data_IF_142923848665
#
_entry.id   IF_142923848665
#
_cell.length_a   1.000
_cell.length_b   1.000
_cell.length_c   1.000
_cell.angle_alpha   90.00
_cell.angle_beta   90.00
_cell.angle_gamma   90.00
#
_symmetry.space_group_name_H-M   'P 1'
#
loop_
_entity.id
_entity.type
_entity.pdbx_description
1 polymer ?
#
# COMPACT_ATOMS: atom_id res chain seq x y z
N UNK A 1 21.38 -15.56 2.46
CA UNK A 1 21.89 -15.93 1.39
C UNK A 1 21.33 -15.66 0.21
N UNK A 2 21.68 -15.42 -1.00
CA UNK A 2 21.01 -15.27 -1.84
C UNK A 2 20.11 -13.33 -2.06
N UNK A 3 20.61 -12.95 -1.26
CA UNK A 3 19.56 -11.52 -1.26
C UNK A 3 20.05 -10.40 -1.77
N UNK A 4 19.92 -9.38 -2.67
CA UNK A 4 20.19 -8.97 -3.61
C UNK A 4 19.74 -7.37 -3.52
N UNK A 5 20.55 -6.59 -2.99
CA UNK A 5 20.25 -5.57 -3.22
C UNK A 5 21.07 -4.61 -4.17
N UNK A 6 20.49 -3.52 -4.69
CA UNK A 6 20.61 -2.80 -5.89
C UNK A 6 21.22 -1.22 -5.31
N UNK A 7 21.40 -0.56 -5.58
CA UNK A 7 22.43 0.82 -5.49
C UNK A 7 21.58 1.93 -4.67
N UNK A 8 22.66 2.37 -3.49
CA UNK A 8 21.82 3.48 -3.08
C UNK A 8 20.72 3.19 -1.58
N UNK A 9 21.09 1.83 -1.62
CA UNK A 9 20.13 1.21 -0.58
C UNK A 9 20.58 1.21 1.34
N UNK A 10 19.34 2.33 1.73
CA UNK A 10 19.82 2.27 3.04
C UNK A 10 18.73 1.06 4.20
N UNK A 11 19.83 -0.02 4.80
CA UNK A 11 19.47 -0.58 5.48
C UNK A 11 20.43 -0.74 7.06
N UNK A 12 18.96 0.09 7.56
CA UNK A 12 19.39 0.23 9.15
C UNK A 12 19.68 -1.11 10.07
N UNK A 13 20.03 -0.48 11.49
CA UNK A 13 20.44 -1.27 12.79
C UNK A 13 19.52 -2.40 12.64
N UNK A 14 19.66 -3.93 12.91
CA UNK A 14 19.18 -4.81 13.83
C UNK A 14 17.87 -5.41 12.17
N UNK A 15 18.31 -5.03 10.85
CA UNK A 15 17.23 -5.27 10.23
C UNK A 15 17.52 -6.82 9.55
N UNK A 16 16.49 -7.84 9.39
CA UNK A 16 16.75 -9.23 8.86
C UNK A 16 16.12 -9.47 7.53
N UNK A 17 17.06 -10.00 7.12
CA UNK A 17 16.17 -10.24 5.41
C UNK A 17 16.88 -11.33 5.09
N UNK A 18 15.53 -12.64 4.52
CA UNK A 18 15.33 -13.46 3.98
C UNK A 18 15.97 -13.72 2.91
N UNK A 19 16.57 -14.66 2.68
CA UNK A 19 16.73 -15.53 1.28
C UNK A 19 15.91 -15.18 0.31
N UNK A 20 16.67 -14.83 -0.61
CA UNK A 20 16.16 -14.61 -2.30
C UNK A 20 15.21 -13.22 -1.93
N UNK A 21 15.53 -12.46 -0.90
CA UNK A 21 14.42 -11.09 -1.56
C UNK A 21 15.41 -10.03 -2.26
N UNK A 22 14.79 -9.32 -3.22
CA UNK A 22 15.41 -8.61 -3.84
C UNK A 22 14.48 -7.14 -3.42
N UNK A 23 15.65 -5.80 -3.11
CA UNK A 23 15.35 -4.98 -3.33
C UNK A 23 15.80 -4.19 -4.23
N UNK A 24 15.08 -3.19 -4.65
CA UNK A 24 15.62 -2.41 -5.65
C UNK A 24 16.00 -1.14 -5.32
N UNK A 25 16.94 -0.23 -6.27
CA UNK A 25 17.48 1.15 -5.56
C UNK A 25 16.76 2.00 -4.95
N UNK A 26 17.82 3.14 -4.02
CA UNK A 26 16.95 3.93 -3.39
C UNK A 26 15.94 3.68 -2.40
N UNK A 27 16.22 2.35 -2.00
CA UNK A 27 14.84 2.17 -1.11
C UNK A 27 15.39 2.21 0.44
N UNK A 28 14.51 2.37 1.55
CA UNK A 28 15.28 2.43 2.85
C UNK A 28 14.24 1.20 3.04
N UNK A 29 15.05 0.50 4.63
CA UNK A 29 14.69 -0.53 5.45
C UNK A 29 14.99 0.00 7.06
N UNK A 30 13.99 0.57 7.85
CA UNK A 30 14.50 0.93 8.94
C UNK A 30 14.68 -0.14 10.02
N UNK A 31 15.21 0.58 11.22
CA UNK A 31 15.72 -0.08 12.40
C UNK A 31 14.63 -1.28 13.25
N UNK A 32 15.42 -2.54 13.21
CA UNK A 32 14.73 -3.79 13.20
C UNK A 32 13.47 -4.56 12.85
N UNK A 33 13.16 -4.18 11.14
CA UNK A 33 12.22 -4.52 10.86
C UNK A 33 13.38 -5.91 10.30
N UNK A 34 11.90 -7.23 9.47
CA UNK A 34 12.25 -8.06 9.54
C UNK A 34 11.17 -9.02 8.14
N UNK A 35 12.35 -9.50 6.86
CA UNK A 35 12.00 -9.04 6.12
C UNK A 35 12.01 -10.48 5.49
N UNK A 36 10.77 -11.04 4.87
CA UNK A 36 10.58 -12.30 5.10
C UNK A 36 11.80 -13.04 3.65
N UNK A 37 11.46 -14.53 3.07
CA UNK A 37 11.88 -14.79 1.92
C UNK A 37 11.55 -14.65 0.86
N UNK A 38 11.93 -14.28 -0.25
CA UNK A 38 11.42 -14.36 -1.41
C UNK A 38 10.65 -12.62 -1.54
N UNK A 39 10.98 -12.05 -0.80
CA UNK A 39 10.48 -10.33 -0.81
C UNK A 39 10.89 -9.88 -1.96
N UNK A 40 10.20 -8.87 -2.89
CA UNK A 40 10.69 -8.06 -4.00
C UNK A 40 10.28 -6.73 -3.45
N UNK A 41 10.88 -5.89 -3.11
CA UNK A 41 10.82 -4.58 -2.69
C UNK A 41 11.02 -3.66 -3.99
N UNK A 42 9.77 -2.89 -4.92
CA UNK A 42 10.48 -1.46 -5.90
C UNK A 42 11.16 -1.21 -5.29
N UNK A 43 11.74 -0.10 -5.91
CA UNK A 43 12.38 1.11 -5.89
C UNK A 43 12.22 2.13 -4.94
N UNK A 44 12.29 3.44 -4.61
CA UNK A 44 12.25 4.00 -3.83
C UNK A 44 10.98 3.66 -2.55
N UNK A 45 11.24 2.27 -2.41
CA UNK A 45 9.80 2.23 -1.29
C UNK A 45 10.54 2.53 0.39
N UNK A 46 10.00 2.59 0.90
CA UNK A 46 10.00 2.76 2.74
C UNK A 46 9.88 1.77 3.66
N UNK A 47 10.20 1.57 4.34
CA UNK A 47 9.65 0.24 4.83
C UNK A 47 9.98 0.66 6.54
N UNK A 48 8.68 0.50 7.56
CA UNK A 48 9.05 1.80 9.00
C UNK A 48 10.11 0.42 9.87
N UNK A 49 10.00 0.91 11.00
CA UNK A 49 11.10 0.05 11.92
C UNK A 49 9.89 -0.77 12.64
N UNK A 50 10.54 -2.06 13.16
CA UNK A 50 10.25 -2.79 13.75
C UNK A 50 8.62 -3.54 13.50
N UNK A 51 8.46 -3.59 11.79
CA UNK A 51 7.60 -4.60 11.55
C UNK A 51 8.13 -5.54 10.95
N UNK A 52 7.38 -6.76 10.32
CA UNK A 52 7.47 -7.87 10.16
C UNK A 52 7.22 -8.18 8.46
N UNK A 53 7.75 -8.40 7.62
CA UNK A 53 7.08 -8.36 6.04
C UNK A 53 7.26 -9.73 5.50
N UNK A 54 5.71 -10.42 6.10
CA UNK A 54 5.77 -12.05 5.14
C UNK A 54 6.24 -12.20 3.93
N UNK A 55 6.85 -13.51 3.81
CA UNK A 55 7.89 -14.09 3.10
C UNK A 55 6.63 -14.13 1.91
N UNK A 56 7.22 -13.77 0.65
CA UNK A 56 6.99 -14.13 -1.18
C UNK A 56 6.17 -12.38 -1.01
N UNK A 57 5.79 -11.66 -0.29
CA UNK A 57 5.03 -10.33 -0.45
C UNK A 57 5.80 -9.17 -0.82
N UNK A 58 5.14 -8.78 -2.44
CA UNK A 58 5.33 -7.73 -3.25
C UNK A 58 5.28 -6.40 -2.96
N UNK A 59 6.09 -5.08 -3.04
CA UNK A 59 6.07 -4.40 -2.04
C UNK A 59 6.52 -2.94 -3.68
N UNK A 60 5.16 -2.60 -4.31
CA UNK A 60 5.59 -1.69 -5.18
C UNK A 60 6.48 -0.53 -4.83
N UNK A 61 7.05 -0.07 -6.50
CA UNK A 61 8.19 1.63 -6.26
C UNK A 61 7.16 2.28 -5.58
N UNK A 62 8.01 2.89 -4.73
CA UNK A 62 7.44 4.33 -4.10
C UNK A 62 6.48 4.10 -3.10
N UNK A 63 6.41 2.60 -2.51
CA UNK A 63 5.43 2.94 -1.52
C UNK A 63 5.85 2.83 -0.14
N UNK A 64 5.39 3.35 0.77
CA UNK A 64 5.60 3.49 2.27
C UNK A 64 4.81 2.49 2.87
N UNK A 65 5.82 1.24 3.65
CA UNK A 65 4.97 0.12 4.37
C UNK A 65 4.99 0.89 5.93
N UNK A 66 4.39 0.76 6.69
CA UNK A 66 3.79 1.78 7.89
C UNK A 66 3.05 0.31 8.75
N UNK A 67 2.80 -0.72 8.27
CA UNK A 67 2.36 -1.46 8.95
C UNK A 67 2.76 -3.03 8.59
N UNK A 68 2.87 -3.90 9.55
CA UNK A 68 3.65 -5.15 9.05
C UNK A 68 2.39 -6.02 8.35
N UNK A 69 3.27 -6.73 7.06
CA UNK A 69 2.21 -8.02 6.06
C UNK A 69 2.60 -8.93 6.83
N UNK A 70 1.52 -10.03 7.53
CA UNK A 70 1.75 -10.97 7.95
C UNK A 70 1.05 -12.14 7.02
N UNK A 71 0.53 -11.90 6.05
CA UNK A 71 -0.18 -12.92 5.34
C UNK A 71 1.18 -13.09 4.07
N UNK A 72 1.27 -14.24 3.86
CA UNK A 72 2.39 -14.59 2.50
C UNK A 72 1.85 -14.15 1.05
N UNK A 73 2.34 -13.69 0.49
CA UNK A 73 2.16 -13.70 -1.20
C UNK A 73 1.40 -12.27 -1.17
N UNK A 74 1.45 -11.25 -0.52
CA UNK A 74 0.25 -10.15 -0.34
C UNK A 74 1.23 -9.20 -1.42
N UNK A 75 0.36 -8.66 -1.96
CA UNK A 75 0.89 -7.56 -2.90
C UNK A 75 0.31 -6.04 -1.52
N UNK A 76 1.62 -5.25 -2.29
CA UNK A 76 0.72 -3.71 -1.71
C UNK A 76 1.34 -2.37 -2.73
N UNK A 77 1.06 -1.65 -2.43
CA UNK A 77 1.29 -0.41 -3.53
C UNK A 77 0.65 1.07 -2.64
N UNK A 78 1.33 2.07 -2.70
CA UNK A 78 0.88 3.36 -2.20
C UNK A 78 1.72 4.06 -0.89
N UNK A 79 1.38 4.81 -0.41
CA UNK A 79 1.94 5.68 0.43
C UNK A 79 0.99 6.06 1.60
N UNK A 80 0.38 5.76 2.62
CA UNK A 80 0.89 4.37 3.42
C UNK A 80 0.41 3.02 2.09
N UNK A 81 0.93 1.89 2.26
CA UNK A 81 0.76 0.78 1.29
C UNK A 81 -0.52 0.16 1.37
N UNK A 82 -0.83 -0.30 0.85
CA UNK A 82 -2.15 -1.23 1.25
C UNK A 82 -2.42 -2.19 0.39
N UNK A 83 -3.34 -2.93 0.04
CA UNK A 83 -3.56 -4.02 -1.06
C UNK A 83 -3.81 -3.80 -2.30
N UNK A 84 -3.21 -3.86 -3.35
CA UNK A 84 -2.84 -3.92 -4.39
C UNK A 84 -3.95 -3.89 -5.39
N UNK A 85 -4.88 -4.50 -5.02
CA UNK A 85 -6.54 -4.22 -5.83
C UNK A 85 -7.34 -2.95 -5.92
N UNK A 86 -7.33 -2.93 -4.04
CA UNK A 86 -7.65 -1.62 -3.45
C UNK A 86 -6.97 -0.32 -3.92
N UNK A 87 -6.15 -0.42 -4.06
CA UNK A 87 -5.08 0.51 -3.91
C UNK A 87 -5.11 1.26 -5.63
N UNK A 88 -5.36 0.13 -6.45
CA UNK A 88 -5.37 0.45 -7.66
C UNK A 88 -7.05 1.36 -8.19
N UNK A 89 -7.68 0.80 -7.35
CA UNK A 89 -9.25 1.03 -7.69
C UNK A 89 -9.64 2.75 -7.01
N UNK A 90 -8.86 2.89 -6.07
CA UNK A 90 -9.17 4.09 -5.13
C UNK A 90 -8.08 5.05 -5.82
N UNK A 91 -6.96 4.94 -6.96
CA UNK A 91 -5.98 5.56 -7.47
C UNK A 91 -7.09 5.84 -8.73
N UNK A 92 -7.71 4.93 -9.08
CA UNK A 92 -8.61 5.48 -10.74
C UNK A 92 -9.96 6.45 -10.04
N UNK A 93 -10.52 6.18 -8.87
CA UNK A 93 -11.46 6.88 -8.18
C UNK A 93 -11.13 8.54 -7.40
N UNK A 94 -9.94 8.48 -6.97
CA UNK A 94 -9.18 9.75 -7.44
C UNK A 94 -9.30 10.36 -7.87
N UNK A 95 -9.08 10.20 -9.44
CA UNK A 95 -9.19 10.91 -10.76
C UNK A 95 -10.32 11.83 -11.00
N UNK A 96 -11.37 10.95 -10.47
CA UNK A 96 -12.52 11.15 -10.56
C UNK A 96 -13.41 11.74 -9.41
N UNK A 97 -12.71 12.49 -8.25
CA UNK A 97 -13.16 12.39 -7.41
C UNK A 97 -14.08 13.83 -7.56
N UNK A 98 -14.06 15.24 -8.05
CA UNK A 98 -14.98 16.14 -8.25
C UNK A 98 -16.17 14.95 -9.01
N UNK A 99 -16.61 14.13 -9.69
CA UNK A 99 -17.57 14.04 -10.40
C UNK A 99 -18.24 13.20 -9.46
N UNK A 100 -17.61 12.17 -9.05
CA UNK A 100 -18.20 11.61 -7.66
C UNK A 100 -18.74 11.66 -6.85
N UNK A 101 -18.46 13.21 -6.15
CA UNK A 101 -19.22 14.34 -5.21
C UNK A 101 -20.28 14.72 -5.95
N UNK A 102 -19.64 15.42 -6.93
CA UNK A 102 -21.63 15.97 -7.82
C UNK A 102 -22.88 14.66 -7.67
N UNK A 103 -22.26 13.55 -8.22
CA UNK A 103 -23.01 12.63 -8.32
C UNK A 103 -23.70 12.15 -6.95
N UNK A 104 -23.24 12.32 -5.96
CA UNK A 104 -23.32 11.97 -4.36
C UNK A 104 -24.43 13.25 -3.84
N UNK A 105 -24.18 14.34 -4.29
CA UNK A 105 -24.92 15.02 -3.88
C UNK A 105 -26.16 15.69 -4.73
N UNK A 106 -26.23 14.89 -6.04
CA UNK A 106 -27.42 14.71 -7.08
C UNK A 106 -28.66 13.45 -6.06
N UNK A 107 -28.11 12.49 -5.49
CA UNK A 107 -28.77 10.87 -5.13
C UNK A 107 -29.19 11.65 -4.09
N UNK A 108 -28.46 12.48 -3.06
CA UNK A 108 -28.95 13.05 -1.61
C UNK A 108 -29.93 14.06 -2.19
N UNK A 109 -30.46 15.13 -2.98
CA UNK A 109 -31.22 15.77 -3.68
C UNK A 109 -32.20 14.91 -3.97
N UNK A 110 -32.23 13.77 -4.34
CA UNK A 110 -33.34 12.69 -5.14
C UNK A 110 -33.85 11.74 -3.81
N UNK A 111 -32.93 11.39 -2.55
CA UNK A 111 -33.60 10.66 -1.40
C UNK A 111 -34.79 12.27 -1.24
N UNK A 112 -34.00 13.72 -0.69
CA UNK A 112 -34.84 14.13 -0.26
C UNK A 112 -36.26 14.62 -1.01
N UNK A 113 -36.08 14.81 -2.08
CA UNK A 113 -37.49 14.76 -2.93
C UNK A 113 -38.38 13.33 -2.94
N UNK A 114 -37.99 12.35 -2.27
CA UNK A 114 -38.93 10.83 -2.22
C UNK A 114 -39.42 11.21 -1.48
N UNK A 115 -38.25 11.42 0.00
CA UNK A 115 -38.80 11.38 1.52
C UNK A 115 -40.33 12.79 1.48
N UNK A 116 -40.00 13.94 0.66
CA UNK A 116 -40.81 14.99 0.90
C UNK A 116 -42.02 14.20 -0.03
N UNK A 117 -41.96 13.67 -1.00
CA UNK A 117 -43.28 12.91 -1.39
C UNK A 117 -44.30 12.15 -0.43
N UNK A 118 -42.99 11.05 -0.10
CA UNK A 118 -43.86 10.13 0.91
C UNK A 118 -45.01 10.79 1.66
N UNK A 119 -44.33 11.92 2.40
CA UNK A 119 -45.18 12.62 3.70
C UNK A 119 -46.29 13.64 3.26
N UNK A 120 -45.95 13.55 1.91
CA UNK A 120 -47.26 14.49 1.41
C UNK A 120 -48.71 13.41 1.08
N UNK A 121 -47.95 12.36 1.07
CA UNK A 121 -49.74 11.37 0.72
C UNK A 121 -50.13 11.43 2.18
#
# INVERSE_FOLDING_TARGET
CGAKLDNLIQIAHNVEIGNNTVIAAQSGVSGSARIGRNVMIGGQAGIVGHIQIADGSKINAQSGVAKSIKTPNTAVTGSPAYDYGQALRSQILSRNLPELEKRVKELELMIERLKSERVTD
#
